data_IF_275785500923
#
_entry.id   IF_275785500923
#
_cell.length_a   1.000
_cell.length_b   1.000
_cell.length_c   1.000
_cell.angle_alpha   90.00
_cell.angle_beta   90.00
_cell.angle_gamma   90.00
#
_symmetry.space_group_name_H-M   'P 1'
#
loop_
_entity.id
_entity.type
_entity.pdbx_description
1 polymer ?
#
# COMPACT_ATOMS: atom_id res chain seq x y z
N UNK A 1 2.43 5.99 23.30
CA UNK A 1 1.35 5.77 24.05
C UNK A 1 0.20 6.94 23.31
N UNK A 2 0.47 7.88 23.23
CA UNK A 2 -0.52 8.64 22.45
C UNK A 2 -1.09 8.43 20.97
N UNK A 3 -0.23 7.74 20.46
CA UNK A 3 -0.46 6.99 18.48
C UNK A 3 -1.56 5.96 18.82
N UNK A 4 -0.97 5.34 19.20
CA UNK A 4 -1.83 3.87 20.14
C UNK A 4 -3.64 4.23 20.39
N UNK A 5 -3.49 5.40 21.42
CA UNK A 5 -4.85 5.77 22.08
C UNK A 5 -5.65 6.70 20.27
N UNK A 6 -4.78 7.62 19.68
CA UNK A 6 -5.56 7.97 18.56
C UNK A 6 -6.23 6.73 17.42
N UNK A 7 -5.05 6.01 17.40
CA UNK A 7 -5.89 4.86 16.55
C UNK A 7 -6.86 3.85 17.17
N UNK A 8 -7.02 3.94 18.41
CA UNK A 8 -8.39 3.32 18.89
C UNK A 8 -9.36 4.14 19.40
N UNK A 9 -9.60 5.23 18.86
CA UNK A 9 -10.68 6.76 18.58
C UNK A 9 -10.98 6.39 17.15
N UNK A 10 -10.21 6.30 16.16
CA UNK A 10 -10.66 6.07 14.71
C UNK A 10 -11.91 4.78 14.66
N UNK A 11 -12.31 3.70 15.07
CA UNK A 11 -13.35 3.03 15.11
C UNK A 11 -14.71 3.62 15.64
N UNK A 12 -14.33 4.74 16.37
CA UNK A 12 -15.99 5.68 16.59
C UNK A 12 -16.26 6.41 15.73
N UNK A 13 -15.69 6.71 14.48
CA UNK A 13 -16.37 7.77 13.51
C UNK A 13 -17.48 6.87 12.90
N UNK A 14 -18.02 6.10 12.77
CA UNK A 14 -19.29 5.54 11.86
C UNK A 14 -20.08 6.26 11.81
N UNK A 15 -20.65 7.04 12.25
CA UNK A 15 -21.60 8.15 12.56
C UNK A 15 -21.52 8.95 11.04
N UNK A 16 -20.66 9.22 10.67
CA UNK A 16 -20.43 10.27 9.32
C UNK A 16 -20.81 9.88 7.88
N UNK A 17 -21.27 10.90 7.23
CA UNK A 17 -21.86 10.84 5.82
C UNK A 17 -20.94 10.14 5.14
N UNK A 18 -20.97 9.50 4.10
CA UNK A 18 -20.54 8.35 2.96
C UNK A 18 -19.01 9.11 2.18
N UNK A 19 -19.26 10.43 2.57
CA UNK A 19 -18.32 11.12 1.81
C UNK A 19 -17.32 11.78 2.76
N UNK A 20 -17.23 11.30 4.15
CA UNK A 20 -16.66 11.47 4.66
C UNK A 20 -15.76 9.90 4.68
N UNK A 21 -16.80 9.06 5.00
CA UNK A 21 -15.64 7.91 5.27
C UNK A 21 -15.13 7.35 4.04
N UNK A 22 -15.34 8.10 2.63
CA UNK A 22 -14.15 7.43 1.75
C UNK A 22 -13.10 8.33 1.76
N UNK A 23 -12.99 9.82 2.57
CA UNK A 23 -12.47 10.39 2.31
C UNK A 23 -11.18 10.43 4.15
N UNK A 24 -11.85 9.67 4.86
CA UNK A 24 -10.91 8.43 5.88
C UNK A 24 -10.58 7.59 5.49
N UNK A 25 -10.86 6.71 4.49
CA UNK A 25 -10.63 5.63 3.85
C UNK A 25 -8.88 6.22 3.18
N UNK A 26 -8.71 7.03 2.40
CA UNK A 26 -7.81 7.54 1.65
C UNK A 26 -6.75 8.69 2.26
N UNK A 27 -7.32 9.09 3.49
CA UNK A 27 -6.41 9.46 4.79
C UNK A 27 -5.78 8.31 5.14
N UNK A 28 -6.49 6.84 5.69
CA UNK A 28 -5.58 6.28 6.30
C UNK A 28 -4.82 5.15 5.77
N UNK A 29 -5.26 5.00 4.48
CA UNK A 29 -4.42 5.02 3.06
C UNK A 29 -3.01 5.40 3.29
N UNK A 30 -3.16 6.39 2.45
CA UNK A 30 -2.11 7.82 2.58
C UNK A 30 -1.32 7.55 3.78
N UNK A 31 -1.79 7.57 5.10
CA UNK A 31 -1.03 6.98 6.03
C UNK A 31 -0.45 6.24 6.33
N UNK A 32 -0.68 4.90 5.47
CA UNK A 32 0.37 3.92 5.91
C UNK A 32 1.30 3.96 4.80
N UNK A 33 1.05 4.43 3.48
CA UNK A 33 2.85 4.87 3.10
C UNK A 33 3.23 6.13 3.44
N UNK A 34 3.16 7.01 4.38
CA UNK A 34 3.31 7.88 4.83
C UNK A 34 4.29 7.33 6.28
N UNK A 35 3.77 6.29 6.93
CA UNK A 35 4.49 5.65 7.80
C UNK A 35 5.55 4.48 7.33
N UNK A 36 5.63 3.82 6.31
CA UNK A 36 6.40 3.39 5.72
C UNK A 36 7.73 4.14 4.92
N UNK A 37 7.23 5.04 4.52
CA UNK A 37 8.63 5.98 4.13
C UNK A 37 9.34 6.78 5.60
N UNK A 38 8.45 6.72 6.53
CA UNK A 38 8.56 7.41 7.94
C UNK A 38 9.44 6.32 8.34
N UNK A 39 9.63 5.18 8.45
CA UNK A 39 10.47 4.22 8.58
C UNK A 39 11.70 4.09 7.80
N UNK A 40 11.95 4.38 6.51
CA UNK A 40 13.21 4.20 5.68
C UNK A 40 13.99 5.43 6.31
N UNK A 41 13.17 6.62 6.33
CA UNK A 41 13.96 8.18 6.61
C UNK A 41 14.30 8.06 7.96
N UNK A 42 13.24 7.78 8.77
CA UNK A 42 13.39 7.88 10.18
C UNK A 42 14.82 6.83 10.81
N UNK A 43 15.12 5.53 10.41
CA UNK A 43 16.12 4.77 11.03
C UNK A 43 17.12 5.01 9.93
N UNK A 44 16.86 5.08 8.77
CA UNK A 44 18.15 4.50 7.69
C UNK A 44 18.76 6.25 7.20
N UNK A 45 18.35 7.55 7.53
CA UNK A 45 18.54 8.94 6.53
C UNK A 45 18.65 8.49 5.46
N UNK A 46 17.61 7.78 4.70
CA UNK A 46 17.47 7.69 3.12
C UNK A 46 16.34 7.87 2.60
N UNK A 47 16.27 8.71 1.76
CA UNK A 47 14.85 9.55 1.22
C UNK A 47 14.86 8.76 0.16
N UNK A 48 13.63 8.27 -0.33
CA UNK A 48 13.06 7.27 -1.41
C UNK A 48 12.14 8.18 -1.80
N UNK A 49 12.00 8.47 -3.09
CA UNK A 49 11.03 8.91 -3.91
C UNK A 49 10.49 7.25 -5.00
N UNK A 50 10.77 6.15 -4.61
CA UNK A 50 10.01 5.40 -5.57
C UNK A 50 8.78 4.44 -4.76
N UNK A 51 8.36 4.93 -3.52
CA UNK A 51 6.98 4.43 -2.45
C UNK A 51 6.07 4.14 -4.07
N UNK A 52 6.02 5.43 -4.59
CA UNK A 52 4.65 5.06 -5.49
C UNK A 52 4.55 4.45 -6.36
N UNK A 53 5.53 3.69 -6.80
CA UNK A 53 5.74 2.12 -7.70
C UNK A 53 4.71 1.04 -6.84
N UNK A 54 5.89 0.79 -5.84
CA UNK A 54 5.55 -0.31 -4.72
C UNK A 54 4.07 -0.14 -4.64
N UNK A 55 3.58 0.83 -4.05
CA UNK A 55 1.85 1.15 -4.17
C UNK A 55 1.29 0.80 -5.20
N UNK A 56 1.47 1.04 -6.43
CA UNK A 56 1.13 0.78 -7.50
C UNK A 56 0.97 -0.24 -8.31
N UNK A 57 2.10 -1.41 -8.08
CA UNK A 57 2.52 -2.58 -8.51
C UNK A 57 1.32 -3.50 -7.65
N UNK A 58 1.40 -3.05 -6.12
CA UNK A 58 0.36 -4.04 -5.57
C UNK A 58 -0.99 -3.50 -5.86
N UNK A 59 -1.72 -2.38 -6.14
CA UNK A 59 -3.00 -2.01 -6.50
C UNK A 59 -3.02 -2.66 -7.65
N UNK A 60 -2.50 -2.56 -8.94
CA UNK A 60 -2.20 -3.44 -9.89
C UNK A 60 -1.89 -4.72 -10.11
N UNK A 61 -1.64 -5.53 -9.18
CA UNK A 61 -1.81 -7.01 -9.48
C UNK A 61 -2.86 -7.44 -8.22
N UNK A 62 -3.37 -6.63 -7.69
CA UNK A 62 -4.72 -7.02 -7.07
C UNK A 62 -5.88 -6.65 -8.49
N UNK A 63 -5.79 -5.64 -8.69
CA UNK A 63 -6.94 -5.27 -10.07
C UNK A 63 -6.92 -6.18 -10.87
N UNK A 64 -5.81 -6.96 -11.47
CA UNK A 64 -5.75 -7.95 -12.50
C UNK A 64 -6.55 -8.93 -12.01
N UNK A 65 -6.17 -9.44 -11.12
CA UNK A 65 -6.45 -10.64 -10.67
C UNK A 65 -7.87 -10.97 -10.29
N UNK A 66 -8.65 -10.08 -9.65
CA UNK A 66 -9.92 -9.13 -9.82
C UNK A 66 -10.98 -9.27 -10.95
N UNK A 67 -10.15 -8.34 -11.87
CA UNK A 67 -10.69 -8.70 -13.34
C UNK A 67 -10.92 -9.91 -14.03
N UNK A 68 -9.98 -10.79 -13.31
CA UNK A 68 -10.01 -12.56 -14.48
C UNK A 68 -10.51 -13.11 -13.23
N UNK A 69 -11.06 -12.40 -12.36
CA UNK A 69 -12.27 -13.20 -11.64
C UNK A 69 -11.85 -13.89 -10.46
N UNK A 70 -10.89 -13.75 -9.89
CA UNK A 70 -10.25 -14.39 -8.63
C UNK A 70 -10.74 -13.38 -7.88
N UNK A 71 -11.97 -13.53 -7.10
CA UNK A 71 -12.19 -12.36 -5.99
C UNK A 71 -11.85 -12.84 -4.70
N UNK A 72 -10.98 -13.79 -4.77
CA UNK A 72 -10.40 -14.03 -2.83
C UNK A 72 -9.54 -12.84 -2.63
N UNK A 73 -9.91 -12.52 -1.78
CA UNK A 73 -8.88 -11.07 -1.13
C UNK A 73 -7.83 -11.53 -0.87
N UNK A 74 -8.10 -13.03 -0.10
CA UNK A 74 -6.29 -13.32 0.94
C UNK A 74 -5.56 -14.10 -0.65
N UNK A 75 -6.03 -14.48 -1.81
CA UNK A 75 -5.27 -14.64 -2.98
C UNK A 75 -4.59 -13.43 -3.72
N UNK A 76 -5.34 -12.55 -3.52
CA UNK A 76 -5.41 -11.19 -4.36
C UNK A 76 -3.85 -10.79 -3.73
N UNK A 77 -4.08 -10.70 -2.09
CA UNK A 77 -3.08 -10.32 -1.62
C UNK A 77 -1.56 -10.88 -1.69
N UNK A 78 -1.36 -12.51 -1.37
CA UNK A 78 -0.36 -13.17 -1.60
C UNK A 78 0.29 -13.19 -3.27
N UNK A 79 -0.55 -12.99 -3.78
CA UNK A 79 -0.08 -12.19 -5.06
C UNK A 79 0.60 -11.13 -5.15
N UNK A 80 0.12 -10.06 -4.73
CA UNK A 80 0.49 -8.66 -4.42
C UNK A 80 1.91 -8.56 -3.52
N UNK A 81 1.53 -9.47 -2.68
CA UNK A 81 2.99 -9.35 -1.62
C UNK A 81 4.10 -10.06 -2.48
N UNK A 82 4.04 -11.35 -3.25
CA UNK A 82 4.63 -11.60 -3.91
C UNK A 82 5.48 -10.99 -5.28
N UNK A 83 4.64 -10.30 -5.96
CA UNK A 83 5.03 -9.50 -6.88
C UNK A 83 6.00 -8.15 -6.88
N UNK A 84 5.24 -7.69 -5.49
CA UNK A 84 6.04 -6.38 -5.21
C UNK A 84 7.29 -6.65 -4.18
N UNK A 85 7.05 -7.99 -3.57
CA UNK A 85 8.17 -8.57 -2.56
C UNK A 85 9.50 -8.58 -3.91
N UNK A 86 9.03 -9.61 -5.46
CA UNK A 86 10.11 -9.47 -6.24
C UNK A 86 10.77 -8.00 -6.93
N UNK A 87 10.01 -7.36 -6.82
CA UNK A 87 10.24 -6.05 -7.85
C UNK A 87 11.51 -5.16 -6.54
N UNK A 88 10.90 -5.16 -5.26
CA UNK A 88 11.04 -4.72 -3.94
C UNK A 88 12.88 -5.61 -3.97
N UNK A 89 13.42 -6.59 -3.81
CA UNK A 89 13.96 -7.01 -4.22
C UNK A 89 14.99 -6.97 -5.31
N UNK A 90 14.32 -6.89 -6.45
CA UNK A 90 15.76 -5.77 -7.26
C UNK A 90 15.87 -4.47 -7.35
N UNK A 91 15.07 -3.88 -6.55
CA UNK A 91 14.87 -2.34 -6.85
C UNK A 91 15.90 -2.43 -5.24
N UNK A 92 15.91 -3.00 -4.31
CA UNK A 92 16.31 -3.10 -2.52
C UNK A 92 18.11 -3.29 -3.30
N UNK A 93 18.22 -4.24 -4.08
CA UNK A 93 19.81 -4.98 -4.07
C UNK A 93 20.45 -3.93 -5.20
N UNK A 94 19.72 -2.69 -5.87
CA UNK A 94 20.71 -1.68 -7.10
C UNK A 94 20.34 -0.06 -5.90
N UNK A 95 19.40 -0.35 -5.35
CA UNK A 95 19.24 1.28 -4.70
C UNK A 95 20.15 1.42 -3.20
N UNK A 96 20.22 0.06 -2.81
CA UNK A 96 21.45 0.30 -1.46
C UNK A 96 22.85 0.04 -1.27
N UNK A 97 23.22 -0.24 -2.46
CA UNK A 97 24.53 0.07 -2.73
C UNK A 97 24.92 2.09 -2.94
N UNK A 98 24.06 2.52 -2.65
CA UNK A 98 24.13 4.29 -3.02
C UNK A 98 23.42 4.50 -1.74
N UNK A 99 23.92 5.90 -1.50
CA UNK A 99 23.76 6.90 -0.27
C UNK A 99 23.68 8.01 -0.29
N UNK A 100 22.31 8.44 0.30
CA UNK A 100 22.39 10.47 -0.13
C UNK A 100 21.33 10.35 -1.62
N UNK A 101 21.97 11.80 -2.21
CA UNK A 101 21.18 11.51 -3.06
C UNK A 101 20.97 10.98 -4.49
N UNK A 102 21.91 9.94 -4.40
CA UNK A 102 21.90 8.74 -5.44
C UNK A 102 20.38 7.78 -4.71
N UNK A 103 20.68 7.36 -3.78
CA UNK A 103 19.84 6.48 -3.43
C UNK A 103 18.17 6.99 -4.14
N UNK A 104 18.19 8.46 -3.43
CA UNK A 104 16.90 9.15 -3.83
C UNK A 104 16.49 9.31 -5.29
N UNK A 105 17.91 9.12 -6.04
CA UNK A 105 17.83 9.51 -7.63
C UNK A 105 17.34 8.07 -7.93
N UNK A 106 18.01 7.09 -7.69
CA UNK A 106 17.83 5.70 -8.07
C UNK A 106 16.57 5.33 -8.10
N UNK A 107 15.86 5.68 -6.80
CA UNK A 107 14.25 5.36 -6.49
C UNK A 107 13.27 6.06 -7.31
N UNK A 108 13.65 7.15 -7.63
CA UNK A 108 13.05 8.12 -8.29
C UNK A 108 13.18 7.03 -10.02
N UNK A 109 14.23 7.27 -10.97
CA UNK A 109 13.94 6.62 -11.90
C UNK A 109 13.27 4.81 -12.02
N UNK A 110 13.41 4.09 -10.68
CA UNK A 110 12.96 3.17 -10.55
C UNK A 110 11.54 3.08 -10.70
N UNK A 111 11.11 4.10 -10.05
CA UNK A 111 9.41 4.54 -10.33
C UNK A 111 8.77 5.06 -11.48
N UNK A 112 9.43 5.96 -12.20
CA UNK A 112 9.49 6.64 -13.52
C UNK A 112 9.17 5.39 -14.49
N UNK A 113 9.97 4.01 -14.46
CA UNK A 113 9.88 3.16 -15.27
C UNK A 113 8.53 2.37 -15.04
N UNK A 114 8.35 1.76 -13.82
CA UNK A 114 6.53 1.86 -13.46
C UNK A 114 5.63 2.56 -14.19
N UNK A 115 5.56 3.78 -13.48
CA UNK A 115 5.31 4.42 -14.07
C UNK A 115 4.62 4.57 -15.82
N UNK A 116 5.85 4.58 -16.46
CA UNK A 116 5.78 4.79 -18.41
C UNK A 116 5.62 3.41 -18.67
N UNK A 117 5.82 2.04 -18.11
CA UNK A 117 5.32 0.86 -18.49
C UNK A 117 4.13 0.40 -18.00
N UNK A 118 3.25 1.15 -16.85
CA UNK A 118 2.10 1.03 -16.64
C UNK A 118 1.07 2.03 -17.65
N UNK A 119 1.36 3.28 -18.16
CA UNK A 119 0.47 3.75 -18.73
C UNK A 119 0.76 3.63 -20.04
N UNK A 120 1.93 3.04 -20.91
CA UNK A 120 1.94 2.76 -22.09
C UNK A 120 1.65 1.25 -22.57
N UNK A 121 1.38 0.95 -21.43
CA UNK A 121 0.65 -0.83 -21.65
C UNK A 121 -0.90 -0.51 -21.79
N UNK A 122 -1.45 -1.05 -22.87
CA UNK A 122 -3.14 -1.23 -22.46
C UNK A 122 -3.53 -1.77 -22.08
N UNK A 123 -3.01 -3.22 -21.90
CA UNK A 123 -3.65 -3.99 -21.01
C UNK A 123 -3.87 -3.50 -19.96
N UNK A 124 -2.69 -2.80 -19.38
CA UNK A 124 -2.93 -2.27 -17.88
C UNK A 124 -4.16 -1.19 -18.01
N UNK A 125 -4.38 -0.72 -18.76
CA UNK A 125 -5.86 0.64 -19.01
C UNK A 125 -5.00 1.68 -19.27
N UNK A 126 -3.55 1.83 -19.56
CA UNK A 126 -3.37 3.05 -20.52
C UNK A 126 -3.32 4.22 -19.56
N UNK A 127 -3.14 5.04 -20.10
CA UNK A 127 -3.46 6.57 -19.18
C UNK A 127 -4.42 6.20 -17.99
N UNK A 128 -5.58 5.83 -18.16
CA UNK A 128 -6.91 6.01 -17.08
C UNK A 128 -6.76 4.56 -16.22
N UNK A 129 -5.67 3.74 -16.27
CA UNK A 129 -6.01 2.86 -15.54
C UNK A 129 -6.77 1.55 -15.47
N UNK A 130 -6.90 0.80 -14.19
CA UNK A 130 -7.99 -0.40 -14.53
C UNK A 130 -9.07 0.36 -13.82
N UNK A 131 -10.20 0.67 -14.59
CA UNK A 131 -11.16 1.15 -13.65
C UNK A 131 -12.06 0.09 -13.73
N UNK A 132 -13.30 -0.21 -12.97
CA UNK A 132 -14.45 -0.88 -12.71
C UNK A 132 -13.93 -2.06 -12.02
N UNK A 133 -13.29 -2.04 -10.96
CA UNK A 133 -12.39 -3.37 -10.02
C UNK A 133 -13.33 -4.11 -9.52
N UNK A 134 -13.66 -5.77 -9.30
CA UNK A 134 -14.74 -6.06 -8.64
C UNK A 134 -14.63 -5.80 -7.43
N UNK A 135 -15.53 -5.66 -6.34
CA UNK A 135 -15.26 -5.41 -5.01
C UNK A 135 -14.58 -7.50 -4.66
N UNK A 136 -13.54 -7.13 -3.53
CA UNK A 136 -12.75 -8.38 -2.94
C UNK A 136 -13.62 -9.52 -2.20
N UNK A 137 -13.66 -10.49 -2.16
CA UNK A 137 -14.55 -10.86 -1.27
C UNK A 137 -13.34 -11.70 0.22
N UNK A 138 -13.52 -11.61 1.19
CA UNK A 138 -12.70 -11.95 2.77
C UNK A 138 -13.33 -13.27 2.98
N UNK A 139 -14.29 -13.61 2.51
CA UNK A 139 -14.70 -15.40 2.93
C UNK A 139 -15.60 -15.11 1.55
N UNK A 140 -16.14 -16.35 1.32
CA UNK A 140 -16.79 -16.92 0.00
C UNK A 140 -17.84 -16.57 0.13
N UNK A 141 -18.81 -15.73 1.57
CA UNK A 141 -20.02 -15.42 1.89
C UNK A 141 -19.55 -13.55 2.35
N UNK A 142 -18.61 -13.39 2.48
CA UNK A 142 -18.27 -12.01 3.04
C UNK A 142 -17.45 -10.96 1.97
N UNK A 143 -18.22 -10.28 1.14
CA UNK A 143 -17.75 -9.41 0.22
C UNK A 143 -17.56 -7.74 0.74
N UNK A 144 -16.64 -7.27 0.57
CA UNK A 144 -15.77 -5.86 0.83
C UNK A 144 -16.77 -4.95 -0.43
N UNK A 145 -18.14 -4.73 -0.53
CA UNK A 145 -18.73 -3.64 -1.14
C UNK A 145 -19.17 -2.65 -0.75
N UNK A 146 -19.14 -2.57 0.51
CA UNK A 146 -19.61 -1.22 1.25
C UNK A 146 -18.40 -0.02 1.45
N UNK A 147 -18.74 1.05 1.60
CA UNK A 147 -17.72 1.98 1.68
C UNK A 147 -17.44 1.85 3.61
N UNK A 148 -18.03 1.16 4.32
CA UNK A 148 -17.75 1.36 5.76
C UNK A 148 -17.17 0.01 6.23
N UNK A 149 -17.27 -1.38 4.95
CA UNK A 149 -16.41 -2.51 5.21
C UNK A 149 -14.84 -2.25 4.55
N UNK A 150 -14.61 -1.73 3.59
CA UNK A 150 -13.43 -0.68 3.16
C UNK A 150 -12.95 0.26 4.65
N UNK A 151 -13.33 0.52 5.12
CA UNK A 151 -12.77 1.64 6.06
C UNK A 151 -11.95 0.80 6.95
N UNK A 152 -12.42 0.20 7.63
CA UNK A 152 -12.60 -1.09 8.26
C UNK A 152 -11.30 -1.65 8.33
N UNK A 153 -11.36 -2.47 6.84
CA UNK A 153 -10.23 -3.19 6.56
C UNK A 153 -9.02 -2.43 6.58
N UNK A 154 -9.08 -1.13 5.64
CA UNK A 154 -7.63 0.07 5.98
C UNK A 154 -7.04 0.05 7.52
N UNK A 155 -8.18 0.28 8.17
CA UNK A 155 -8.20 0.78 9.42
C UNK A 155 -7.18 -0.43 10.37
N UNK A 156 -8.01 -1.76 10.03
CA UNK A 156 -7.48 -3.15 10.55
C UNK A 156 -5.93 -3.22 9.90
N UNK A 157 -5.59 -2.87 8.25
CA UNK A 157 -3.90 -2.73 7.77
C UNK A 157 -3.28 -1.92 8.44
N UNK A 158 -4.24 -0.93 8.82
CA UNK A 158 -2.84 0.36 9.36
C UNK A 158 -2.58 -0.05 10.59
N UNK A 159 -3.83 -0.46 11.54
CA UNK A 159 -3.35 -0.78 13.25
C UNK A 159 -2.28 -2.01 12.56
N UNK A 160 -2.49 -2.97 11.90
CA UNK A 160 -1.61 -4.14 12.10
C UNK A 160 -0.01 -3.32 11.49
N UNK A 161 -0.21 -2.73 10.55
CA UNK A 161 1.12 -1.99 10.22
C UNK A 161 2.04 -1.24 11.01
N UNK A 162 1.57 -0.69 11.63
CA UNK A 162 1.72 0.55 13.15
C UNK A 162 2.11 -0.84 14.22
N UNK A 163 1.49 -1.83 14.21
CA UNK A 163 1.85 -2.55 15.65
C UNK A 163 3.34 -3.90 14.83
N UNK A 164 3.52 -3.83 13.54
CA UNK A 164 4.27 -4.19 13.10
C UNK A 164 5.53 -3.58 13.19
N UNK A 165 5.50 -2.67 13.08
CA UNK A 165 6.69 -1.15 12.62
C UNK A 165 7.11 -0.82 14.30
N UNK A 166 5.85 -0.94 15.27
CA UNK A 166 6.10 -0.46 16.67
C UNK A 166 6.92 -2.30 17.01
N UNK A 167 7.14 -3.37 16.78
CA UNK A 167 7.51 -4.41 17.16
C UNK A 167 9.06 -4.34 16.49
N UNK A 168 9.13 -3.88 15.18
CA UNK A 168 10.35 -3.87 14.61
C UNK A 168 11.62 -2.89 15.33
N UNK A 169 10.72 -1.55 15.19
CA UNK A 169 11.68 -0.66 16.28
C UNK A 169 11.58 -0.83 17.57
N UNK A 170 10.99 -1.48 18.46
CA UNK A 170 11.70 -2.01 19.67
C UNK A 170 12.28 -3.24 19.87
N UNK A 171 12.23 -4.05 18.84
CA UNK A 171 13.52 -5.03 18.64
C UNK A 171 14.59 -5.00 18.53
N UNK A 172 15.17 -5.54 19.51
CA UNK A 172 16.91 -4.98 19.92
C UNK A 172 17.99 -4.89 18.48
N UNK A 173 17.11 -5.28 17.05
CA UNK A 173 17.52 -5.21 16.05
C UNK A 173 18.77 -3.53 16.09
N UNK A 174 17.81 -2.80 16.23
CA UNK A 174 18.18 -1.35 15.68
C UNK A 174 17.04 -1.24 14.77
#
# INVERSE_FOLDING_TARGET
MVVGLLVALLPALPFMSKFYLLLAFDALLFGAIAMSLDLLIGYTGLVSFGHAAFFGLGAYSTAILLERGVLSLWACLVAAVLVVGLYALVVSYFATARRGIYFALLTLIFAEVVYTFSRYTQTFGGSDGIQGVPAPRLMPAFAIDTPLRNYYVVLAYLALAYLVCRVLVASHFG
#
